data_IF_729785586709
#
_entry.id   IF_729785586709
#
_cell.length_a   1.000
_cell.length_b   1.000
_cell.length_c   1.000
_cell.angle_alpha   90.00
_cell.angle_beta   90.00
_cell.angle_gamma   90.00
#
_symmetry.space_group_name_H-M   'P 1'
#
loop_
_entity.id
_entity.type
_entity.pdbx_description
1 polymer ?
#
# COMPACT_ATOMS: atom_id res chain seq x y z
N UNK A 1 5.98 -0.01 -40.00
CA UNK A 1 5.81 -0.82 -39.08
C UNK A 1 5.50 -0.34 -37.12
N UNK A 2 4.33 -0.18 -37.04
CA UNK A 2 3.26 0.27 -36.05
C UNK A 2 4.20 0.06 -34.53
N UNK A 3 4.43 0.90 -33.86
CA UNK A 3 5.24 0.45 -32.46
C UNK A 3 4.59 -0.81 -31.80
N UNK A 4 4.82 -1.56 -30.85
CA UNK A 4 4.21 -2.53 -30.36
C UNK A 4 3.41 -1.74 -29.18
N UNK A 5 2.00 -1.94 -29.10
CA UNK A 5 1.50 -1.45 -27.63
C UNK A 5 2.09 -1.35 -26.36
N UNK A 6 2.68 0.07 -25.67
CA UNK A 6 3.32 0.23 -24.74
C UNK A 6 2.04 -0.98 -23.77
N UNK A 7 3.01 -1.65 -22.87
CA UNK A 7 2.49 -2.60 -21.74
C UNK A 7 2.15 -1.80 -20.91
N UNK A 8 0.94 -2.07 -20.15
CA UNK A 8 0.04 -1.14 -19.65
C UNK A 8 0.91 -1.70 -18.22
N UNK A 9 1.81 -1.88 -17.82
CA UNK A 9 2.76 -2.16 -16.53
C UNK A 9 4.00 -2.39 -16.43
N UNK A 10 4.52 -2.16 -15.50
CA UNK A 10 6.09 -2.43 -15.59
C UNK A 10 6.27 -3.68 -14.11
N UNK A 11 7.62 -4.07 -14.87
CA UNK A 11 7.79 -5.13 -13.56
C UNK A 11 8.87 -4.77 -12.93
N UNK A 12 8.35 -4.71 -11.73
CA UNK A 12 9.31 -4.24 -10.28
C UNK A 12 9.65 -5.57 -9.63
N UNK A 13 11.13 -5.12 -9.05
CA UNK A 13 11.59 -6.29 -8.18
C UNK A 13 11.15 -6.09 -6.91
N UNK A 14 10.65 -7.18 -6.20
CA UNK A 14 10.53 -7.41 -4.55
C UNK A 14 12.02 -7.12 -3.79
N UNK A 15 11.85 -6.38 -2.82
CA UNK A 15 13.35 -5.50 -2.29
C UNK A 15 12.86 -6.20 -1.24
N UNK A 16 11.94 -6.84 -0.42
CA UNK A 16 11.76 -7.57 0.77
C UNK A 16 10.19 -7.84 1.11
N UNK A 17 10.01 -8.89 1.95
CA UNK A 17 8.84 -9.31 2.25
C UNK A 17 9.40 -10.10 4.02
N UNK A 18 7.76 -9.36 4.75
CA UNK A 18 8.35 -9.90 6.27
C UNK A 18 6.98 -10.13 6.52
N UNK A 19 6.48 -11.48 7.18
CA UNK A 19 5.48 -12.03 7.49
C UNK A 19 5.45 -11.90 9.16
N UNK A 20 4.15 -11.50 9.23
CA UNK A 20 3.77 -10.57 11.03
C UNK A 20 3.04 -11.61 11.69
N UNK A 21 2.37 -12.40 10.55
CA UNK A 21 1.04 -13.78 11.25
C UNK A 21 1.10 -14.36 10.30
N UNK A 22 0.27 -15.38 10.48
CA UNK A 22 0.35 -16.92 9.36
C UNK A 22 -0.33 -15.86 8.19
N UNK A 23 -1.26 -14.95 7.96
CA UNK A 23 -1.90 -14.05 7.32
C UNK A 23 -1.43 -13.12 6.60
N UNK A 24 -0.50 -12.22 7.61
CA UNK A 24 -0.48 -10.88 7.75
C UNK A 24 0.99 -10.60 6.57
N UNK A 25 1.35 -9.84 5.98
CA UNK A 25 2.41 -9.42 5.35
C UNK A 25 2.51 -8.33 4.41
N UNK A 26 3.63 -7.14 5.08
CA UNK A 26 4.21 -6.04 4.52
C UNK A 26 5.15 -6.05 3.53
N UNK A 27 5.83 -5.85 2.41
CA UNK A 27 6.50 -6.08 1.39
C UNK A 27 6.45 -4.58 0.30
N UNK A 28 7.83 -4.39 0.11
CA UNK A 28 8.42 -3.10 -1.11
C UNK A 28 8.66 -3.87 -2.45
N UNK A 29 8.54 -3.20 -3.39
CA UNK A 29 9.21 -3.45 -4.47
C UNK A 29 9.59 -1.88 -4.80
N UNK A 30 10.45 -1.94 -5.83
CA UNK A 30 11.13 -1.16 -6.77
C UNK A 30 9.80 -0.34 -7.06
N UNK A 31 10.47 1.33 -7.20
CA UNK A 31 9.56 2.42 -7.93
C UNK A 31 9.57 2.66 -9.15
N UNK A 32 9.18 2.80 -10.41
CA UNK A 32 9.45 3.46 -11.36
C UNK A 32 9.49 4.68 -11.56
N UNK A 33 10.89 5.33 -12.05
CA UNK A 33 10.89 6.90 -11.99
C UNK A 33 9.77 7.95 -12.66
N UNK A 34 9.00 7.54 -13.27
CA UNK A 34 7.85 7.74 -13.76
C UNK A 34 6.71 7.97 -12.90
N UNK A 35 6.77 7.39 -12.28
CA UNK A 35 5.38 6.12 -11.38
C UNK A 35 4.85 7.77 -10.58
N UNK A 36 3.74 7.57 -10.74
CA UNK A 36 3.04 8.71 -9.82
C UNK A 36 1.66 8.26 -9.11
N UNK A 37 1.04 8.55 -7.58
CA UNK A 37 0.60 8.03 -6.71
C UNK A 37 0.01 9.17 -5.93
N UNK A 38 -1.44 9.38 -5.18
CA UNK A 38 -1.41 10.32 -4.51
C UNK A 38 -1.42 9.60 -3.17
N UNK A 39 -1.64 10.06 -2.01
CA UNK A 39 -1.73 9.68 -0.70
C UNK A 39 -3.08 8.85 0.00
N UNK A 40 -3.03 7.82 -0.35
CA UNK A 40 -4.91 7.38 -0.12
C UNK A 40 -5.01 6.37 -1.43
N UNK A 41 -4.38 6.32 -2.49
CA UNK A 41 -4.42 5.82 -3.65
C UNK A 41 -3.81 4.07 -3.58
N UNK A 42 -4.01 3.02 -3.93
CA UNK A 42 -3.74 1.79 -4.54
C UNK A 42 -3.29 1.60 -6.03
N UNK A 43 -2.35 0.35 -5.95
CA UNK A 43 -1.83 0.31 -7.29
C UNK A 43 -2.47 -0.84 -7.68
N UNK A 44 -2.36 -1.51 -8.89
CA UNK A 44 -2.79 -2.88 -9.09
C UNK A 44 -1.27 -4.01 -8.66
N UNK A 45 -1.43 -4.51 -8.44
CA UNK A 45 -0.03 -4.97 -8.32
C UNK A 45 -0.85 -7.03 -9.13
N UNK A 46 0.39 -7.56 -9.90
CA UNK A 46 0.02 -8.75 -10.59
C UNK A 46 1.27 -9.62 -10.99
N UNK A 47 1.26 -10.78 -10.85
CA UNK A 47 1.85 -12.09 -11.45
C UNK A 47 1.28 -12.60 -12.43
N UNK A 48 2.77 -13.21 -13.62
CA UNK A 48 2.02 -14.25 -14.52
C UNK A 48 2.35 -15.63 -13.74
N UNK A 49 1.00 -16.30 -14.04
CA UNK A 49 0.63 -18.21 -13.68
C UNK A 49 1.09 -18.59 -14.43
N UNK A 50 1.57 -18.15 -15.68
CA UNK A 50 1.94 -19.67 -16.48
C UNK A 50 0.80 -19.36 -17.85
N UNK A 51 -0.50 -19.22 -17.23
CA UNK A 51 -1.67 -19.38 -18.11
C UNK A 51 -2.18 -17.61 -18.84
N UNK A 52 -1.64 -16.64 -17.38
CA UNK A 52 -2.48 -15.73 -17.77
C UNK A 52 -1.52 -14.67 -16.51
N UNK A 53 -2.46 -13.90 -16.50
CA UNK A 53 -2.08 -12.89 -15.64
C UNK A 53 -3.14 -12.77 -14.43
N UNK A 54 -2.75 -12.72 -12.96
CA UNK A 54 -3.12 -12.33 -11.65
C UNK A 54 -2.62 -10.90 -11.65
N UNK A 55 -3.86 -10.45 -11.33
CA UNK A 55 -4.01 -8.86 -10.83
C UNK A 55 -5.29 -9.07 -9.36
N UNK A 56 -4.58 -8.01 -8.44
CA UNK A 56 -5.44 -7.43 -7.25
C UNK A 56 -5.03 -6.21 -7.02
N UNK A 57 -5.89 -5.71 -6.36
CA UNK A 57 -5.80 -3.71 -5.73
C UNK A 57 -4.93 -3.82 -4.58
N UNK A 58 -3.76 -3.33 -3.92
CA UNK A 58 -3.32 -2.65 -2.76
C UNK A 58 -2.69 -1.59 -2.67
N UNK A 59 -3.52 -0.84 -1.56
CA UNK A 59 -3.72 0.30 -0.90
C UNK A 59 -1.92 0.73 -0.95
N UNK A 60 -1.33 1.62 -1.09
CA UNK A 60 -0.21 2.18 -0.66
C UNK A 60 -0.01 2.73 0.55
N UNK A 61 0.91 1.79 1.44
CA UNK A 61 1.79 2.44 2.56
C UNK A 61 2.46 3.46 2.68
N UNK A 62 3.39 2.98 1.94
CA UNK A 62 4.60 4.50 1.89
C UNK A 62 4.32 5.70 1.53
N UNK A 63 4.53 6.58 1.54
CA UNK A 63 4.59 8.08 1.67
C UNK A 63 4.88 8.25 -0.06
N UNK A 64 4.57 9.31 -0.78
CA UNK A 64 4.20 9.75 -2.06
C UNK A 64 5.75 10.26 -2.48
N UNK A 65 6.72 10.39 -1.67
CA UNK A 65 8.19 10.96 -1.95
C UNK A 65 9.00 9.85 -1.63
N UNK A 66 8.18 8.54 -0.89
CA UNK A 66 9.37 7.38 -0.89
C UNK A 66 10.01 6.43 -2.12
N UNK A 67 11.00 6.57 -2.20
CA UNK A 67 11.95 5.75 -2.98
C UNK A 67 11.64 4.60 -3.58
N UNK A 68 10.89 3.94 -2.42
CA UNK A 68 10.32 2.39 -2.97
C UNK A 68 8.61 2.69 -2.55
N UNK A 69 7.99 1.46 -3.13
CA UNK A 69 6.38 1.56 -2.96
C UNK A 69 6.44 0.10 -1.58
N UNK A 70 5.84 0.38 -0.87
CA UNK A 70 5.61 -0.33 0.29
C UNK A 70 3.86 -0.50 0.46
N UNK A 71 3.66 -1.87 1.08
CA UNK A 71 1.99 -2.36 0.97
C UNK A 71 2.17 -3.19 1.79
N UNK A 72 0.19 -3.65 2.26
CA UNK A 72 0.17 -4.41 2.73
C UNK A 72 -0.65 -5.49 2.29
N UNK A 73 -0.41 -6.67 2.85
CA UNK A 73 -1.42 -7.50 2.47
C UNK A 73 -2.00 -8.55 3.13
N UNK A 74 -3.08 -9.23 3.26
CA UNK A 74 -3.70 -10.24 4.09
C UNK A 74 -3.63 -11.61 2.99
N UNK A 75 -3.25 -12.24 3.17
CA UNK A 75 -3.22 -13.84 2.72
C UNK A 75 -4.50 -14.76 3.02
N UNK A 76 -5.45 -14.95 1.79
CA UNK A 76 -6.86 -15.27 1.89
C UNK A 76 -6.41 -16.57 1.43
N UNK A 77 -6.81 -17.73 2.40
CA UNK A 77 -7.32 -19.18 2.28
C UNK A 77 -7.30 -19.34 0.81
N UNK A 78 -6.82 -19.83 -0.13
CA UNK A 78 -6.64 -20.68 -1.51
C UNK A 78 -6.88 -19.46 -2.17
N UNK A 79 -6.33 -18.33 -2.29
CA UNK A 79 -6.91 -17.02 -2.71
C UNK A 79 -5.01 -17.19 -4.04
N UNK A 80 -5.53 -17.27 -5.24
CA UNK A 80 -4.01 -17.17 -6.15
C UNK A 80 -3.13 -16.50 -5.73
N UNK A 81 -3.32 -14.98 -5.59
CA UNK A 81 -2.73 -13.83 -5.23
C UNK A 81 -1.61 -14.38 -3.37
N UNK A 82 -2.29 -15.17 -2.70
CA UNK A 82 -1.84 -15.26 -1.72
C UNK A 82 -1.16 -16.57 -1.24
N UNK A 83 -1.26 -17.41 -2.33
CA UNK A 83 -0.60 -18.74 -2.75
C UNK A 83 1.16 -18.11 -3.73
N UNK A 84 1.07 -16.81 -3.94
CA UNK A 84 2.68 -16.27 -4.62
C UNK A 84 2.77 -15.63 -3.61
N UNK A 85 2.08 -14.46 -3.22
CA UNK A 85 2.72 -14.16 -2.12
C UNK A 85 3.73 -14.89 -0.59
N UNK A 86 2.77 -15.91 -0.64
CA UNK A 86 3.24 -16.96 0.52
C UNK A 86 4.63 -17.48 0.10
N UNK A 87 5.05 -17.71 -0.99
CA UNK A 87 6.26 -18.21 -1.88
C UNK A 87 7.21 -17.01 -1.79
N UNK A 88 6.70 -15.83 -2.18
CA UNK A 88 8.05 -15.00 -2.77
C UNK A 88 8.76 -14.38 -1.97
N UNK A 89 9.87 -13.81 -2.47
CA UNK A 89 11.23 -13.81 -1.58
C UNK A 89 11.94 -12.32 -2.48
N UNK A 90 12.74 -11.85 -1.54
CA UNK A 90 13.79 -10.49 -2.14
C UNK A 90 14.32 -11.16 -3.26
N UNK A 91 14.36 -10.09 -4.43
CA UNK A 91 14.36 -10.63 -6.08
C UNK A 91 13.85 -10.88 -6.90
N UNK A 92 11.96 -11.34 -6.48
CA UNK A 92 11.43 -11.52 -7.03
C UNK A 92 11.06 -10.34 -8.05
N UNK A 93 10.03 -10.92 -9.00
CA UNK A 93 9.73 -10.00 -10.00
C UNK A 93 7.73 -9.84 -9.92
N UNK A 94 7.38 -8.82 -9.54
CA UNK A 94 6.54 -8.31 -9.32
C UNK A 94 5.66 -7.11 -10.42
N UNK A 95 4.43 -7.29 -11.22
CA UNK A 95 3.82 -6.65 -11.91
C UNK A 95 3.08 -5.33 -10.92
N UNK A 96 3.89 -4.17 -11.63
CA UNK A 96 2.77 -2.90 -11.30
C UNK A 96 2.22 -2.30 -12.37
N UNK A 97 0.95 -2.35 -12.37
CA UNK A 97 -0.11 -1.29 -13.32
C UNK A 97 0.40 0.51 -13.23
N UNK A 98 0.35 0.91 -14.11
CA UNK A 98 1.16 1.89 -14.80
C UNK A 98 0.65 3.05 -13.74
N UNK A 99 -1.10 2.93 -13.44
CA UNK A 99 -1.20 4.03 -13.39
C UNK A 99 -2.02 3.61 -11.50
N UNK A 100 -1.96 4.54 -10.71
CA UNK A 100 -2.50 3.79 -9.18
C UNK A 100 -3.89 5.00 -9.75
N UNK A 101 -4.99 4.31 -8.79
CA UNK A 101 -6.19 4.33 -8.65
C UNK A 101 -6.49 4.68 -7.49
N UNK A 102 -7.85 5.25 -7.10
CA UNK A 102 -8.55 5.68 -6.14
C UNK A 102 -8.89 6.89 -5.23
N UNK A 103 -9.96 7.41 -4.72
CA UNK A 103 -10.25 8.52 -4.60
C UNK A 103 -10.53 8.81 -2.96
N UNK A 104 -9.91 8.00 -2.05
CA UNK A 104 -9.48 8.38 -0.53
C UNK A 104 -8.49 9.63 -0.66
N UNK A 105 -8.70 10.89 -0.99
CA UNK A 105 -8.06 11.88 -1.44
C UNK A 105 -7.71 12.82 -0.34
N UNK A 106 -6.51 13.09 0.46
CA UNK A 106 -6.55 14.55 1.14
C UNK A 106 -7.34 15.59 0.77
N UNK A 107 -7.05 16.23 -0.86
CA UNK A 107 -7.14 17.12 -0.99
C UNK A 107 -8.89 17.04 -1.00
N UNK A 108 -10.01 16.02 -0.89
CA UNK A 108 -10.84 15.82 -1.17
C UNK A 108 -12.03 15.87 0.32
N UNK A 109 -10.87 15.85 1.94
CA UNK A 109 -11.63 16.25 3.01
C UNK A 109 -12.27 17.21 3.02
N UNK A 110 -13.42 17.04 3.44
CA UNK A 110 -14.20 18.47 4.09
C UNK A 110 -12.91 19.15 5.17
N UNK A 111 -12.99 20.53 4.60
CA UNK A 111 -12.39 21.19 5.73
C UNK A 111 -13.11 21.49 7.06
N UNK A 112 -11.89 21.29 8.27
CA UNK A 112 -12.34 21.23 9.43
C UNK A 112 -11.72 21.09 10.52
N UNK A 113 -11.68 21.30 11.96
CA UNK A 113 -10.90 21.05 13.36
C UNK A 113 -10.36 19.64 13.29
N UNK A 114 -10.72 18.54 12.81
CA UNK A 114 -10.51 17.26 13.05
C UNK A 114 -10.28 16.58 12.34
N UNK A 115 -9.78 15.67 12.09
CA UNK A 115 -9.85 14.39 10.95
C UNK A 115 -9.99 13.01 11.59
N UNK A 116 -11.11 12.46 11.45
CA UNK A 116 -11.09 11.17 11.82
C UNK A 116 -10.88 9.93 11.14
N UNK A 117 -10.20 8.96 11.57
CA UNK A 117 -9.75 8.15 10.27
C UNK A 117 -10.20 6.67 11.00
N UNK A 118 -11.45 6.06 10.41
CA UNK A 118 -11.97 4.94 10.73
C UNK A 118 -11.67 3.82 10.07
N UNK A 119 -10.80 2.63 10.59
CA UNK A 119 -10.15 1.31 9.66
C UNK A 119 -10.36 0.29 10.48
N UNK A 120 -10.87 -1.00 9.72
CA UNK A 120 -10.64 -2.36 9.66
C UNK A 120 -9.06 -2.98 9.30
N UNK A 121 -8.96 -4.34 9.71
CA UNK A 121 -7.66 -5.19 9.27
C UNK A 121 -6.96 -4.00 7.98
N UNK A 122 -6.56 -4.98 6.90
CA UNK A 122 -6.10 -3.77 5.47
C UNK A 122 -6.47 -2.56 5.48
N UNK A 123 -7.54 -2.35 5.72
CA UNK A 123 -8.05 -0.79 5.24
C UNK A 123 -7.20 0.81 6.02
N UNK A 124 -5.83 -0.03 7.34
CA UNK A 124 -5.14 0.84 7.64
C UNK A 124 -4.48 1.45 6.26
N UNK A 125 -3.78 0.78 5.66
CA UNK A 125 -3.06 0.80 4.94
C UNK A 125 -2.88 2.50 3.78
N UNK A 126 -4.23 2.91 3.57
CA UNK A 126 -3.61 4.28 2.72
C UNK A 126 -3.90 5.31 3.80
N UNK A 127 -4.14 4.86 4.89
CA UNK A 127 -4.50 6.34 6.10
C UNK A 127 -2.71 6.27 6.96
N UNK A 128 -2.23 4.89 6.40
CA UNK A 128 -0.66 5.11 6.91
C UNK A 128 0.18 6.27 6.06
N UNK A 129 0.08 5.92 4.22
CA UNK A 129 0.54 6.30 3.06
C UNK A 129 0.13 8.36 3.75
N UNK A 130 -1.42 8.47 3.81
CA UNK A 130 -1.93 10.05 4.39
C UNK A 130 -0.96 10.44 5.46
N UNK A 131 -0.76 9.56 6.55
CA UNK A 131 -0.23 10.44 7.66
C UNK A 131 1.40 10.26 7.45
N UNK A 132 1.97 10.04 6.30
CA UNK A 132 2.91 10.79 6.09
C UNK A 132 3.65 11.78 4.97
N UNK A 133 2.23 12.06 4.82
CA UNK A 133 1.96 13.56 4.24
C UNK A 133 2.01 14.74 4.94
N UNK A 134 3.26 15.66 5.21
CA UNK A 134 3.72 16.57 6.19
C UNK A 134 2.16 17.96 6.24
N UNK A 135 1.84 17.87 4.92
CA UNK A 135 0.73 19.41 5.06
C UNK A 135 -0.38 18.45 5.78
N UNK A 136 -0.86 17.40 6.31
CA UNK A 136 -1.61 16.58 6.60
C UNK A 136 -2.45 16.96 7.89
N UNK A 137 -0.80 17.19 9.01
CA UNK A 137 -0.86 17.67 9.76
C UNK A 137 -0.81 18.95 10.09
N UNK A 138 -0.50 19.56 9.83
CA UNK A 138 -1.03 20.97 9.08
C UNK A 138 -2.31 22.09 9.40
N UNK A 139 -2.85 20.56 8.30
CA UNK A 139 -4.40 20.97 8.08
C UNK A 139 -5.01 21.05 9.00
N UNK A 140 -5.07 20.05 10.04
CA UNK A 140 -6.32 19.65 10.96
C UNK A 140 -5.25 19.29 12.87
N UNK A 141 -5.75 20.57 13.15
CA UNK A 141 -5.56 20.24 15.34
C UNK A 141 -5.76 18.82 15.33
N UNK A 142 -6.24 18.15 15.36
CA UNK A 142 -6.05 16.99 15.73
C UNK A 142 -6.53 15.78 14.79
N UNK A 143 -5.67 14.65 14.59
CA UNK A 143 -5.86 13.86 14.23
C UNK A 143 -6.14 12.34 14.87
N UNK A 144 -7.27 11.91 14.78
CA UNK A 144 -7.58 10.70 15.32
C UNK A 144 -7.63 8.78 14.23
N UNK A 145 -6.76 8.08 14.70
CA UNK A 145 -7.27 6.70 14.05
C UNK A 145 -7.57 6.04 14.75
N UNK A 146 -8.61 5.17 14.69
CA UNK A 146 -9.44 3.94 15.10
C UNK A 146 -8.86 2.80 14.28
N UNK A 147 -8.44 2.05 14.29
CA UNK A 147 -8.08 0.80 14.04
C UNK A 147 -8.54 -0.39 14.40
N UNK A 148 -10.00 -1.43 14.13
CA UNK A 148 -9.98 -2.48 14.22
C UNK A 148 -9.35 -3.92 13.58
N UNK A 149 -9.12 -4.66 14.29
CA UNK A 149 -8.62 -5.96 14.05
C UNK A 149 -9.49 -7.21 15.03
N UNK A 150 -9.22 -8.29 14.23
CA UNK A 150 -9.72 -9.28 15.20
C UNK A 150 -8.68 -10.43 16.26
N UNK A 151 -7.54 -10.13 16.13
CA UNK A 151 -6.65 -10.46 17.10
C UNK A 151 -5.64 -9.06 17.54
N UNK A 152 -5.07 -8.84 18.64
CA UNK A 152 -4.19 -7.56 19.20
C UNK A 152 -3.08 -7.79 18.41
N UNK A 153 -2.14 -9.66 17.67
CA UNK A 153 -1.08 -9.74 17.11
C UNK A 153 -1.07 -9.19 15.78
N UNK A 154 -2.30 -8.68 15.38
CA UNK A 154 -2.54 -7.91 13.74
C UNK A 154 -2.99 -6.77 14.04
N UNK A 155 -2.33 -5.97 15.04
CA UNK A 155 -1.92 -4.64 15.14
C UNK A 155 0.02 -4.47 15.11
N UNK A 156 -0.01 -4.43 13.88
CA UNK A 156 1.51 -4.43 13.56
C UNK A 156 1.66 -3.48 13.02
N UNK A 157 1.46 -2.00 13.01
CA UNK A 157 1.48 -1.03 12.54
C UNK A 157 1.58 0.47 14.01
N UNK A 158 1.61 -0.35 15.33
CA UNK A 158 1.82 0.34 16.11
C UNK A 158 2.68 1.01 16.24
N UNK A 159 4.05 0.70 16.05
CA UNK A 159 5.54 1.65 16.24
C UNK A 159 5.14 2.57 14.99
N UNK A 160 5.02 2.13 14.12
CA UNK A 160 5.19 3.21 12.89
C UNK A 160 3.90 4.41 13.36
N UNK A 161 2.79 3.97 13.93
CA UNK A 161 1.54 5.02 14.16
C UNK A 161 2.50 6.73 15.40
N UNK A 162 3.16 4.83 16.73
CA UNK A 162 3.80 6.13 17.33
C UNK A 162 4.92 6.87 17.20
N UNK A 163 5.95 6.35 15.69
CA UNK A 163 7.09 7.34 15.43
C UNK A 163 6.21 8.15 14.46
N UNK A 164 5.04 7.95 13.95
CA UNK A 164 4.60 9.13 12.93
C UNK A 164 3.95 10.57 14.00
N UNK A 165 3.60 10.08 15.21
CA UNK A 165 3.31 11.15 16.16
C UNK A 165 4.14 12.06 16.25
N UNK A 166 5.56 11.86 16.68
CA UNK A 166 6.73 12.32 16.97
C UNK A 166 7.74 13.44 15.52
N UNK A 167 6.44 13.19 14.08
CA UNK A 167 7.20 13.39 12.87
C UNK A 167 6.58 15.08 13.58
N UNK A 168 7.69 16.34 12.85
CA UNK A 168 7.52 17.43 13.15
C UNK A 168 6.51 18.07 11.49
#
# INVERSE_FOLDING_TARGET
MAAPPEAKYTEETLLWVKHHTHKLITFAITRPEAYRFAAGQFSRLGFHDGQGFIWRAYSVVSAEYAATLEYFAVLIEAGPMSAKFAEMKAGDTMLLDKNATGFLLPERFADGRDLIMLCTGSGIAPFLSILQQPDIWQRFERLALAHSVSHADELIFNQTIADLKHHP
#
